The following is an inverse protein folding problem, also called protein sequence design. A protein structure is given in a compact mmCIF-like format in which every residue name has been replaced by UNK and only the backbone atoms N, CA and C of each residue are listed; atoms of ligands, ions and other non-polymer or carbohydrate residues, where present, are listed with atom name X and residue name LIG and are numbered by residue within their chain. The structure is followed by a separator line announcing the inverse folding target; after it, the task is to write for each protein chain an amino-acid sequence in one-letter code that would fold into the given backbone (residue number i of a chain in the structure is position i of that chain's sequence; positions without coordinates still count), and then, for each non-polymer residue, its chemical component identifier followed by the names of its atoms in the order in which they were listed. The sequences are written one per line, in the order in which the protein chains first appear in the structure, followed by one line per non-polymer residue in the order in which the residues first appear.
data_IF_773453023199
#
_entry.id   IF_773453023199
#
_cell.length_a   1.000
_cell.length_b   1.000
_cell.length_c   1.000
_cell.angle_alpha   90.00
_cell.angle_beta   90.00
_cell.angle_gamma   90.00
#
_symmetry.space_group_name_H-M   'P 1'
#
loop_
_entity.id
_entity.type
_entity.pdbx_description
1 polymer ?
#
# COMPACT_ATOMS: atom_id res chain seq x y z
N UNK A 1 0.72 12.80 31.26
CA UNK A 1 0.42 12.17 30.24
C UNK A 1 0.22 11.34 29.85
N UNK A 2 -0.19 10.83 28.65
CA UNK A 2 -1.54 10.09 28.64
C UNK A 2 -0.80 8.94 27.97
N UNK A 3 -0.45 7.68 28.17
CA UNK A 3 0.11 6.61 27.62
C UNK A 3 -0.09 6.23 26.44
N UNK A 4 1.48 6.79 25.78
CA UNK A 4 1.92 7.00 24.15
C UNK A 4 1.20 5.02 23.94
N UNK A 5 0.01 5.46 23.09
CA UNK A 5 -0.24 4.09 22.33
C UNK A 5 0.57 3.76 21.16
N UNK A 6 0.94 2.39 21.88
CA UNK A 6 2.32 1.96 20.18
C UNK A 6 1.41 2.22 18.96
N UNK A 7 2.17 2.12 17.77
CA UNK A 7 1.77 2.78 16.51
C UNK A 7 1.21 1.07 16.14
N UNK A 8 0.03 1.40 15.47
CA UNK A 8 -0.80 0.31 14.68
C UNK A 8 -0.87 0.32 13.02
N UNK A 9 -0.66 -0.76 12.61
CA UNK A 9 -1.28 -0.30 11.40
C UNK A 9 -2.73 -0.18 10.49
N UNK A 10 -2.63 0.24 9.57
CA UNK A 10 -4.37 0.61 9.51
C UNK A 10 -4.69 -0.36 8.69
N UNK A 11 -5.61 -0.72 8.53
CA UNK A 11 -6.11 -1.91 7.74
C UNK A 11 -7.41 -2.03 7.28
N UNK A 12 -7.81 -1.92 5.86
CA UNK A 12 -8.57 -2.03 5.31
C UNK A 12 -9.28 -0.91 3.97
N UNK A 13 -9.84 -1.16 3.43
CA UNK A 13 -9.91 -0.19 1.83
C UNK A 13 -10.41 1.34 2.42
N UNK A 14 -11.63 1.21 3.44
CA UNK A 14 -11.88 2.66 3.49
C UNK A 14 -11.11 3.42 4.34
N UNK A 15 -10.87 2.68 5.46
CA UNK A 15 -9.64 3.64 6.43
C UNK A 15 -8.55 4.08 5.80
N UNK A 16 -8.27 2.65 4.66
CA UNK A 16 -6.79 3.14 4.18
C UNK A 16 -6.98 4.18 3.34
N UNK A 17 -8.14 4.53 2.22
CA UNK A 17 -8.60 5.59 1.69
C UNK A 17 -8.45 6.81 2.29
N UNK A 18 -9.68 7.20 3.27
CA UNK A 18 -9.51 8.18 3.70
C UNK A 18 -8.05 8.51 4.51
N UNK A 19 -7.66 8.05 4.63
CA UNK A 19 -6.00 8.36 5.16
C UNK A 19 -5.14 8.73 4.02
N UNK A 20 -5.25 7.73 3.04
CA UNK A 20 -4.65 8.59 1.23
C UNK A 20 -4.52 9.83 1.18
N UNK A 21 -6.29 10.18 1.39
CA UNK A 21 -6.68 11.33 0.68
C UNK A 21 -6.15 12.68 1.78
N UNK A 22 -6.32 12.05 3.00
CA UNK A 22 -5.57 13.09 4.05
C UNK A 22 -3.87 13.18 3.82
N UNK A 23 -2.93 12.44 3.32
CA UNK A 23 -2.18 12.01 2.94
C UNK A 23 -1.16 11.95 4.29
N UNK A 24 -1.87 11.24 4.86
CA UNK A 24 -1.27 10.26 6.27
C UNK A 24 -0.25 9.47 6.38
N UNK A 25 -0.60 8.76 5.00
CA UNK A 25 -0.02 6.84 5.22
C UNK A 25 1.26 7.82 4.51
N UNK A 26 2.50 6.71 4.97
CA UNK A 26 4.03 7.20 4.96
C UNK A 26 3.94 6.12 3.61
N UNK A 27 3.82 4.40 3.63
CA UNK A 27 3.81 3.72 2.56
C UNK A 27 1.99 3.18 2.77
N UNK A 28 1.46 2.25 1.79
CA UNK A 28 0.76 1.85 1.53
C UNK A 28 0.74 0.43 0.65
N UNK A 29 0.34 -0.81 1.63
CA UNK A 29 0.64 -2.29 0.68
C UNK A 29 -0.84 -2.72 0.47
N UNK A 30 -0.58 -3.43 -0.71
CA UNK A 30 -2.00 -3.38 -1.67
C UNK A 30 -2.23 -5.12 -2.04
N UNK A 31 -2.33 -5.88 -1.58
CA UNK A 31 -2.78 -7.49 -1.86
C UNK A 31 -3.24 -7.24 -3.60
N UNK A 32 -2.94 -8.34 -4.69
CA UNK A 32 -3.55 -8.08 -5.94
C UNK A 32 -4.79 -9.32 -6.12
N UNK A 33 -4.28 -10.40 -5.31
CA UNK A 33 -5.25 -12.15 -5.38
C UNK A 33 -6.72 -11.64 -4.89
N UNK A 34 -7.35 -10.19 -4.78
CA UNK A 34 -8.29 -10.21 -4.59
C UNK A 34 -9.38 -9.92 -5.62
N UNK A 35 -10.28 -10.87 -4.84
CA UNK A 35 -12.38 -11.33 -5.85
C UNK A 35 -13.00 -10.40 -5.07
N UNK A 36 -13.42 -9.14 -5.58
CA UNK A 36 -12.87 -8.37 -7.23
C UNK A 36 -12.12 -7.55 -6.98
N UNK A 37 -11.48 -7.22 -8.26
CA UNK A 37 -10.35 -6.72 -8.71
C UNK A 37 -9.96 -5.36 -8.71
N UNK A 38 -11.65 -4.50 -8.47
CA UNK A 38 -11.65 -3.34 -8.16
C UNK A 38 -11.53 -2.82 -6.91
N UNK A 39 -10.93 -3.45 -5.79
CA UNK A 39 -10.44 -3.08 -4.53
C UNK A 39 -9.09 -3.19 -4.61
N UNK A 40 -8.45 -3.56 -6.18
CA UNK A 40 -6.71 -2.97 -6.26
C UNK A 40 -6.75 -1.76 -6.94
N UNK A 41 -7.65 -1.50 -8.05
CA UNK A 41 -7.67 -0.95 -9.19
C UNK A 41 -7.85 0.62 -8.80
N UNK A 42 -8.66 0.71 -7.96
CA UNK A 42 -9.47 2.32 -7.61
C UNK A 42 -8.95 3.11 -6.32
N UNK A 43 -8.24 1.83 -5.52
CA UNK A 43 -7.37 2.78 -4.41
C UNK A 43 -5.40 2.94 -5.16
N UNK A 44 -5.05 2.20 -6.07
CA UNK A 44 -4.13 2.79 -6.79
C UNK A 44 -3.74 3.71 -7.37
N UNK A 45 -5.17 4.20 -8.54
CA UNK A 45 -5.40 5.00 -8.90
C UNK A 45 -5.18 6.68 -8.09
N UNK A 46 -6.27 6.55 -7.06
CA UNK A 46 -5.92 7.42 -5.68
C UNK A 46 -4.62 7.30 -4.99
N UNK A 47 -3.86 6.55 -5.17
CA UNK A 47 -2.42 6.61 -4.95
C UNK A 47 -1.36 7.19 -4.85
N UNK A 48 -1.32 6.81 -6.75
CA UNK A 48 -0.61 7.84 -7.60
C UNK A 48 -1.48 9.45 -7.70
N UNK A 49 -2.65 9.92 -7.66
CA UNK A 49 -3.03 11.46 -7.45
C UNK A 49 -2.48 11.98 -6.33
N UNK A 50 -2.77 10.97 -5.42
CA UNK A 50 -2.22 11.83 -3.61
C UNK A 50 -0.79 11.76 -4.01
N UNK A 51 -0.18 10.87 -4.56
CA UNK A 51 1.35 11.27 -4.57
C UNK A 51 1.99 10.09 -3.26
N UNK A 52 1.04 9.11 -2.61
CA UNK A 52 1.38 8.35 -1.59
C UNK A 52 1.92 6.75 -2.47
N UNK A 53 3.45 6.88 -1.82
CA UNK A 53 3.83 5.76 -2.31
C UNK A 53 2.75 4.23 -1.92
N UNK A 54 2.72 3.34 -2.78
CA UNK A 54 2.00 2.53 -2.99
C UNK A 54 3.39 1.14 -3.41
N UNK A 55 2.98 -0.12 -2.79
CA UNK A 55 2.81 -0.89 -3.79
C UNK A 55 2.50 -2.54 -3.31
N UNK A 56 2.26 -3.13 -4.61
CA UNK A 56 1.84 -4.54 -5.51
C UNK A 56 1.98 -5.11 -4.48
N UNK A 57 1.11 -6.26 -3.94
CA UNK A 57 2.41 -7.94 -3.52
C UNK A 57 1.45 -8.63 -3.76
N UNK A 58 1.89 -10.00 -3.72
CA UNK A 58 1.42 -11.23 -4.13
C UNK A 58 1.03 -11.75 -2.66
N UNK A 59 -0.20 -11.94 -2.80
CA UNK A 59 -1.35 -13.06 -1.48
C UNK A 59 -1.66 -11.65 -0.63
N UNK A 60 -3.37 -12.07 -0.14
CA UNK A 60 -3.64 -11.57 0.70
C UNK A 60 -3.43 -12.30 1.97
N UNK A 61 -3.37 -13.46 1.63
CA UNK A 61 -3.01 -14.31 2.89
C UNK A 61 -0.91 -13.50 3.80
N UNK A 62 -0.40 -13.16 2.94
CA UNK A 62 0.55 -12.01 3.60
C UNK A 62 0.61 -11.24 4.78
N UNK A 63 -0.36 -10.39 4.06
CA UNK A 63 -1.40 -9.13 5.24
C UNK A 63 -2.05 -10.06 5.65
N UNK A 64 -2.43 -10.83 6.16
CA UNK A 64 -3.28 -11.61 7.41
C UNK A 64 -2.12 -11.80 8.08
N UNK A 65 -0.73 -12.23 7.76
CA UNK A 65 0.32 -12.46 8.93
C UNK A 65 0.66 -11.17 9.66
N UNK A 66 0.72 -9.92 8.75
CA UNK A 66 0.90 -8.40 9.57
C UNK A 66 -0.19 -7.51 10.44
N UNK A 67 -1.02 -8.30 10.34
CA UNK A 67 -2.59 -7.81 10.59
C UNK A 67 -3.64 -9.09 11.31
N UNK A 68 -3.29 -9.95 12.50
CA UNK A 68 -3.64 -11.04 12.94
C UNK A 68 -5.00 -10.84 12.92
N UNK A 69 -6.08 -11.81 12.57
CA UNK A 69 -7.57 -11.45 12.72
C UNK A 69 -8.33 -11.31 11.41
N UNK A 70 -7.59 -10.30 11.06
CA UNK A 70 -8.46 -9.61 9.61
C UNK A 70 -7.58 -10.31 8.73
N UNK A 71 -8.57 -10.80 7.49
CA UNK A 71 -8.43 -10.69 5.84
C UNK A 71 -8.35 -9.18 5.07
N UNK A 72 -7.67 -8.44 5.06
CA UNK A 72 -7.57 -7.30 4.52
C UNK A 72 -6.54 -7.26 3.24
N UNK A 73 -7.08 -6.50 2.42
CA UNK A 73 -6.68 -6.24 1.09
C UNK A 73 -5.51 -5.42 0.96
N UNK A 74 -5.97 -4.03 1.99
CA UNK A 74 -4.90 -3.08 1.78
C UNK A 74 -4.64 -2.62 3.38
N UNK A 75 -3.10 -2.44 3.64
CA UNK A 75 -2.48 -2.05 4.84
C UNK A 75 -1.93 -0.60 4.71
N UNK A 76 -1.89 0.38 5.77
CA UNK A 76 -0.64 1.64 5.64
C UNK A 76 -0.49 1.82 6.76
N UNK A 77 0.74 1.76 6.92
CA UNK A 77 1.80 2.86 7.78
C UNK A 77 1.34 4.46 7.90
N UNK A 78 0.81 4.45 8.94
CA UNK A 78 0.71 5.74 9.58
C UNK A 78 1.98 6.33 10.20
N UNK A 79 2.12 5.79 11.46
CA UNK A 79 2.90 5.69 12.57
C UNK A 79 3.72 4.53 12.26
N UNK A 80 5.31 4.64 13.00
CA UNK A 80 6.37 3.23 13.32
C UNK A 80 7.15 3.84 14.01
N UNK A 81 7.66 3.38 15.26
CA UNK A 81 8.61 3.08 16.12
C UNK A 81 9.92 3.89 15.36
N UNK A 82 10.38 4.77 16.69
CA UNK A 82 12.01 5.59 15.46
C UNK A 82 12.88 4.48 15.51
N UNK A 83 12.85 3.37 16.21
CA UNK A 83 13.88 2.32 15.66
C UNK A 83 13.63 2.20 13.90
N UNK A 84 12.26 1.94 13.40
CA UNK A 84 12.09 1.14 12.42
C UNK A 84 12.10 2.72 11.36
N UNK A 85 11.95 3.65 11.36
CA UNK A 85 12.08 4.89 10.61
C UNK A 85 13.01 4.94 9.42
N UNK A 86 13.70 4.36 10.09
CA UNK A 86 15.22 4.08 8.86
C UNK A 86 15.12 3.14 7.63
N UNK A 87 14.14 1.76 8.50
CA UNK A 87 14.31 0.34 7.23
C UNK A 87 13.04 1.19 5.97
N UNK A 88 11.78 1.51 6.90
CA UNK A 88 10.89 2.12 6.57
C UNK A 88 10.75 3.01 5.09
N UNK A 89 11.84 3.98 5.74
CA UNK A 89 12.83 5.21 4.36
C UNK A 89 12.88 4.86 3.04
N UNK A 90 14.17 3.65 3.29
CA UNK A 90 14.50 2.83 2.19
C UNK A 90 13.59 2.27 1.48
N UNK A 91 12.15 1.13 2.30
CA UNK A 91 11.54 0.87 1.61
C UNK A 91 10.83 1.71 1.15
N UNK A 92 10.15 3.17 1.58
CA UNK A 92 9.46 3.95 0.84
C UNK A 92 10.31 4.32 -0.33
N UNK A 93 11.68 4.78 -0.38
CA UNK A 93 12.28 5.14 -1.51
C UNK A 93 12.59 3.88 -2.73
N UNK A 94 12.70 2.82 -2.20
CA UNK A 94 12.42 2.04 -3.05
C UNK A 94 11.29 1.83 -4.08
N UNK A 95 9.65 1.92 -3.62
CA UNK A 95 8.55 1.86 -4.20
C UNK A 95 8.35 2.97 -4.76
N UNK A 96 8.99 3.86 -4.48
CA UNK A 96 8.46 5.58 -4.93
C UNK A 96 9.38 5.33 -6.71
N UNK A 97 11.08 5.05 -6.43
CA UNK A 97 11.58 4.35 -7.82
C UNK A 97 10.81 3.61 -9.05
N UNK A 98 10.43 2.45 -8.09
CA UNK A 98 9.19 1.51 -8.82
C UNK A 98 8.29 2.21 -9.41
N UNK A 99 7.47 3.03 -8.47
CA UNK A 99 6.41 3.61 -9.35
C UNK A 99 6.30 4.65 -10.44
N UNK A 100 7.42 5.11 -10.21
CA UNK A 100 7.69 6.00 -11.75
C UNK A 100 8.18 5.50 -12.98
N UNK A 101 8.28 4.40 -12.42
CA UNK A 101 9.04 3.29 -13.56
C UNK A 101 7.81 2.43 -14.29
N UNK A 102 6.64 2.55 -13.52
CA UNK A 102 5.02 1.85 -13.92
C UNK A 102 4.42 2.58 -14.45
N UNK A 103 3.97 4.34 -14.42
CA UNK A 103 3.10 4.86 -14.90
C UNK A 103 3.40 4.87 -16.44
N UNK A 104 4.79 4.27 -16.98
CA UNK A 104 4.85 3.86 -18.39
C UNK A 104 4.28 3.07 -18.95
N UNK A 105 4.24 1.89 -17.91
CA UNK A 105 3.54 0.21 -17.73
C UNK A 105 1.65 0.82 -18.16
N UNK A 106 1.14 1.74 -17.39
CA UNK A 106 0.28 2.02 -18.16
C UNK A 106 -0.12 2.39 -19.45
N UNK A 107 0.64 2.94 -19.98
CA UNK A 107 1.18 3.41 -21.88
C UNK A 107 1.35 2.25 -21.96
N UNK A 108 2.13 1.08 -21.47
CA UNK A 108 2.28 -0.13 -22.37
C UNK A 108 1.84 -1.35 -22.68
N UNK A 109 0.85 -1.15 -23.92
CA UNK A 109 -0.50 -2.22 -23.84
C UNK A 109 0.61 -3.67 -23.77
N UNK A 110 -0.03 -4.11 -22.67
CA UNK A 110 0.72 -5.55 -22.08
C UNK A 110 0.30 -6.62 -22.90
N UNK A 111 0.07 -6.48 -24.51
CA UNK A 111 -0.65 -6.87 -25.58
C UNK A 111 0.51 -8.13 -26.09
N UNK A 112 1.23 -8.83 -25.80
CA UNK A 112 2.33 -9.76 -26.44
C UNK A 112 2.53 -11.03 -25.81
N UNK A 113 1.31 -11.51 -25.50
CA UNK A 113 1.77 -12.88 -25.05
C UNK A 113 1.34 -13.72 -26.55
N UNK A 114 2.16 -14.39 -27.10
CA UNK A 114 2.75 -14.86 -28.37
C UNK A 114 2.25 -16.58 -28.13
N UNK A 115 1.14 -17.29 -28.10
CA UNK A 115 0.64 -18.68 -28.38
C UNK A 115 0.43 -18.72 -29.37
#
# INVERSE_FOLDING_TARGET
MSPLRPPVLQAGVNTVTTLAENKKPQLVVIAHDVDPPELVVLPTALHCKMGVPYCIIGGEARLEHLVPGKTCTTVAFTQVNSENKGVLAKQEEAVRTNDSDRYEICHHSGGNIWV
#
